data_IF_091831656511
#
_entry.id   IF_091831656511
#
_cell.length_a   1.000
_cell.length_b   1.000
_cell.length_c   1.000
_cell.angle_alpha   90.00
_cell.angle_beta   90.00
_cell.angle_gamma   90.00
#
_symmetry.space_group_name_H-M   'P 1'
#
loop_
_entity.id
_entity.type
_entity.pdbx_description
1 polymer ?
#
# COMPACT_ATOMS: atom_id res chain seq x y z
N UNK A 1 -62.12 61.66 48.88
CA UNK A 1 -62.42 62.84 47.24
C UNK A 1 -61.14 62.58 46.83
N UNK A 2 -61.53 62.18 45.07
CA UNK A 2 -61.51 62.17 44.31
C UNK A 2 -59.96 63.06 43.22
N UNK A 3 -58.94 62.34 42.69
CA UNK A 3 -58.20 62.18 41.81
C UNK A 3 -57.60 61.35 40.93
N UNK A 4 -57.11 60.18 40.43
CA UNK A 4 -57.71 60.21 39.38
C UNK A 4 -56.41 61.28 37.92
N UNK A 5 -55.80 60.25 37.35
CA UNK A 5 -54.88 60.39 36.07
C UNK A 5 -53.69 59.82 35.80
N UNK A 6 -53.28 58.23 35.11
CA UNK A 6 -53.82 57.90 33.90
C UNK A 6 -52.50 58.79 32.92
N UNK A 7 -51.53 57.62 32.93
CA UNK A 7 -50.87 57.44 31.17
C UNK A 7 -50.52 56.03 31.49
N UNK A 8 -51.08 55.17 30.74
CA UNK A 8 -51.03 54.25 29.52
C UNK A 8 -49.78 53.54 29.45
N UNK A 9 -49.21 52.74 29.67
CA UNK A 9 -49.63 51.06 28.61
C UNK A 9 -48.20 50.99 27.78
N UNK A 10 -47.77 50.13 28.07
CA UNK A 10 -47.03 49.05 27.35
C UNK A 10 -45.59 48.35 28.41
N UNK A 11 -45.34 47.65 28.91
CA UNK A 11 -45.29 46.10 28.00
C UNK A 11 -43.43 46.24 27.79
N UNK A 12 -42.87 46.00 28.46
CA UNK A 12 -42.19 44.71 28.92
C UNK A 12 -41.02 44.47 28.25
N UNK A 13 -39.89 43.89 28.77
CA UNK A 13 -38.27 43.33 28.57
C UNK A 13 -37.94 44.26 27.48
N UNK A 14 -36.26 44.83 27.66
CA UNK A 14 -35.66 44.16 29.00
C UNK A 14 -34.55 43.52 27.58
N UNK A 15 -33.35 43.87 27.82
CA UNK A 15 -32.04 43.04 27.46
C UNK A 15 -30.96 44.16 27.77
N UNK A 16 -29.90 43.56 29.12
CA UNK A 16 -28.63 43.71 29.37
C UNK A 16 -27.94 43.37 28.11
N UNK A 17 -26.86 44.27 27.61
CA UNK A 17 -25.66 44.03 26.65
C UNK A 17 -24.70 44.04 27.41
N UNK A 18 -24.10 43.22 28.07
CA UNK A 18 -22.66 43.11 28.86
C UNK A 18 -21.80 42.57 27.89
N UNK A 19 -21.26 43.41 26.82
CA UNK A 19 -19.91 43.00 26.17
C UNK A 19 -18.58 42.14 26.75
N UNK A 20 -18.70 41.33 26.99
CA UNK A 20 -17.69 40.44 27.07
C UNK A 20 -16.76 39.94 26.34
N UNK A 21 -15.84 40.48 26.66
CA UNK A 21 -13.96 40.38 25.88
C UNK A 21 -13.68 38.94 25.47
N UNK A 22 -13.64 39.26 23.86
CA UNK A 22 -12.86 37.75 22.95
C UNK A 22 -11.65 37.58 23.60
N UNK A 23 -11.51 36.59 24.54
CA UNK A 23 -10.34 35.96 24.66
C UNK A 23 -9.92 35.27 23.55
N UNK A 24 -8.55 35.58 23.00
CA UNK A 24 -7.82 35.06 21.30
C UNK A 24 -7.35 33.90 21.94
N UNK A 25 -8.46 32.96 22.02
CA UNK A 25 -7.70 31.51 21.64
C UNK A 25 -6.43 31.05 20.53
N UNK A 26 -5.22 31.33 21.51
CA UNK A 26 -4.11 30.72 20.55
C UNK A 26 -4.84 29.35 19.88
N UNK A 27 -4.98 28.95 18.48
CA UNK A 27 -5.21 28.10 17.86
C UNK A 27 -3.42 27.87 17.59
N UNK A 28 -2.94 26.64 18.76
CA UNK A 28 -1.95 26.12 18.83
C UNK A 28 -2.42 24.68 17.49
N UNK A 29 -1.87 24.77 16.18
CA UNK A 29 -1.68 23.96 14.85
C UNK A 29 -1.74 22.67 16.20
N UNK A 30 -2.45 22.44 16.53
CA UNK A 30 -2.37 20.44 16.66
C UNK A 30 -2.18 19.83 15.16
N UNK A 31 -0.54 19.83 15.06
CA UNK A 31 -0.10 18.83 14.85
C UNK A 31 -0.76 17.39 14.55
N UNK A 32 -2.11 17.69 13.69
CA UNK A 32 -2.53 16.43 13.17
C UNK A 32 -1.40 15.89 12.38
N UNK A 33 -0.61 15.18 12.83
CA UNK A 33 0.18 14.05 12.24
C UNK A 33 -0.66 13.28 11.28
N UNK A 34 -0.93 13.79 10.29
CA UNK A 34 -0.97 12.57 9.04
C UNK A 34 -0.20 12.46 9.29
N UNK A 35 0.12 10.94 9.46
CA UNK A 35 1.07 9.51 9.32
C UNK A 35 0.30 9.67 7.66
N UNK A 36 1.13 10.34 6.70
CA UNK A 36 1.02 9.94 5.85
C UNK A 36 1.74 8.72 5.21
N UNK A 37 1.86 8.36 4.25
CA UNK A 37 2.90 7.35 4.26
C UNK A 37 3.29 5.82 5.10
N UNK A 38 2.80 4.85 3.74
CA UNK A 38 3.54 4.00 3.52
C UNK A 38 4.36 3.02 4.86
N UNK A 39 5.27 4.07 5.10
CA UNK A 39 6.51 3.62 6.34
C UNK A 39 5.77 3.01 7.62
N UNK A 40 4.38 3.30 7.68
CA UNK A 40 4.04 3.06 9.15
C UNK A 40 3.19 1.80 9.29
N UNK A 41 2.64 1.07 7.79
CA UNK A 41 2.17 0.19 6.79
C UNK A 41 3.34 -1.39 7.29
N UNK A 42 4.29 -0.62 6.55
CA UNK A 42 5.68 -1.19 6.33
C UNK A 42 6.40 -1.69 7.51
N UNK A 43 5.96 -0.80 8.79
CA UNK A 43 6.13 -1.02 10.18
C UNK A 43 5.54 -2.09 10.96
N UNK A 44 4.40 -1.75 10.79
CA UNK A 44 3.17 -3.25 10.92
C UNK A 44 3.07 -3.95 10.86
N UNK A 45 3.62 -4.48 9.28
CA UNK A 45 4.34 -6.18 9.27
C UNK A 45 5.26 -6.67 9.35
N UNK A 46 6.25 -6.08 10.03
CA UNK A 46 7.66 -6.37 10.91
C UNK A 46 9.12 -6.57 9.48
N UNK A 47 8.41 -6.39 8.53
CA UNK A 47 9.20 -6.26 7.22
C UNK A 47 9.57 -5.08 6.52
N UNK A 48 10.98 -4.64 6.18
CA UNK A 48 10.90 -3.47 5.16
C UNK A 48 10.73 -3.79 4.27
N UNK A 49 10.31 -2.99 2.96
CA UNK A 49 9.55 -3.57 1.59
C UNK A 49 9.61 -2.57 0.71
N UNK A 50 11.67 -2.88 -0.19
CA UNK A 50 12.13 -2.20 -1.27
C UNK A 50 11.26 -2.19 -2.36
N UNK A 51 11.58 -1.18 -3.39
CA UNK A 51 11.49 -1.27 -4.73
C UNK A 51 12.77 -1.24 -4.94
N UNK A 52 12.64 -1.79 -6.23
CA UNK A 52 13.53 -2.17 -7.35
C UNK A 52 13.50 -2.00 -8.82
N UNK A 53 13.69 -0.85 -9.76
CA UNK A 53 13.35 -0.86 -10.86
C UNK A 53 14.72 -1.84 -12.09
N UNK A 54 14.58 -2.70 -12.72
CA UNK A 54 15.57 -3.75 -13.50
C UNK A 54 15.55 -3.29 -14.78
N UNK A 55 15.58 -2.55 -16.21
CA UNK A 55 15.87 -2.64 -17.10
C UNK A 55 16.89 -3.62 -17.85
N UNK A 56 17.10 -4.58 -17.42
CA UNK A 56 18.76 -5.35 -18.09
C UNK A 56 18.44 -6.93 -18.20
N UNK A 57 19.02 -7.16 -19.80
CA UNK A 57 19.43 -8.81 -20.04
C UNK A 57 19.97 -9.54 -19.15
N UNK A 58 20.29 -9.02 -18.08
CA UNK A 58 20.36 -9.93 -16.53
C UNK A 58 19.32 -9.73 -15.32
N UNK A 59 18.47 -8.90 -15.44
CA UNK A 59 17.06 -9.05 -14.85
C UNK A 59 16.45 -10.08 -15.74
N UNK A 60 16.41 -10.43 -16.82
CA UNK A 60 15.70 -11.35 -17.43
C UNK A 60 15.89 -13.11 -17.28
N UNK A 61 17.66 -13.28 -16.96
CA UNK A 61 18.31 -14.36 -17.01
C UNK A 61 17.40 -14.71 -15.07
N UNK A 62 17.55 -13.71 -14.29
CA UNK A 62 17.45 -13.86 -13.19
C UNK A 62 15.77 -14.30 -12.58
N UNK A 63 14.87 -13.69 -13.33
CA UNK A 63 13.42 -14.11 -13.29
C UNK A 63 13.55 -15.36 -14.02
N UNK A 64 13.66 -15.68 -15.50
CA UNK A 64 13.92 -17.35 -15.65
C UNK A 64 14.48 -18.27 -14.96
N UNK A 65 15.25 -17.93 -13.71
CA UNK A 65 16.16 -19.33 -12.92
C UNK A 65 14.93 -19.04 -11.47
N UNK A 66 14.41 -18.06 -11.49
CA UNK A 66 13.10 -17.39 -10.40
C UNK A 66 11.53 -18.26 -10.80
N UNK A 67 11.95 -18.26 -11.91
CA UNK A 67 10.31 -19.03 -12.45
C UNK A 67 10.85 -20.66 -12.34
N UNK A 68 11.69 -21.09 -12.68
CA UNK A 68 12.14 -22.58 -12.71
C UNK A 68 12.35 -23.26 -11.25
N UNK A 69 12.62 -22.30 -10.59
CA UNK A 69 13.12 -22.76 -9.22
C UNK A 69 11.43 -22.51 -8.29
N UNK A 70 10.54 -22.00 -9.12
CA UNK A 70 9.26 -21.67 -7.76
C UNK A 70 8.70 -22.89 -7.06
N UNK A 71 8.83 -24.19 -7.89
CA UNK A 71 8.01 -25.21 -7.28
C UNK A 71 8.97 -25.18 -5.87
N UNK A 72 10.27 -25.15 -5.63
CA UNK A 72 10.69 -25.42 -4.08
C UNK A 72 10.33 -24.10 -3.64
N UNK A 73 9.93 -22.89 -4.08
CA UNK A 73 10.09 -21.78 -2.99
C UNK A 73 8.51 -21.75 -2.45
N UNK A 74 6.97 -22.41 -3.32
CA UNK A 74 5.76 -22.24 -2.79
C UNK A 74 5.89 -23.13 -1.13
N UNK A 75 5.93 -23.63 -0.69
CA UNK A 75 5.99 -24.58 0.76
C UNK A 75 6.22 -23.33 1.34
N UNK A 76 7.17 -22.89 1.03
CA UNK A 76 8.35 -21.82 1.96
C UNK A 76 6.94 -20.46 2.05
N UNK A 77 6.68 -19.87 1.44
CA UNK A 77 5.83 -18.99 1.05
C UNK A 77 4.41 -19.02 1.83
N UNK A 78 4.05 -20.37 1.84
CA UNK A 78 2.71 -20.81 2.71
C UNK A 78 2.84 -20.52 4.34
N UNK A 79 4.26 -20.84 4.47
CA UNK A 79 4.64 -20.62 5.71
C UNK A 79 5.10 -19.47 6.28
N UNK A 80 5.38 -18.96 5.55
CA UNK A 80 6.04 -17.35 6.14
C UNK A 80 5.67 -16.76 6.87
N UNK A 81 6.25 -16.04 7.77
CA UNK A 81 5.27 -15.31 8.98
C UNK A 81 5.87 -14.21 9.03
N UNK A 82 7.76 -14.57 8.86
CA UNK A 82 8.46 -13.16 8.95
C UNK A 82 9.25 -12.78 7.94
N UNK A 83 9.61 -11.47 7.11
CA UNK A 83 10.88 -11.32 6.67
C UNK A 83 11.42 -10.30 6.96
N UNK A 84 12.67 -10.46 7.12
CA UNK A 84 13.24 -9.09 7.03
C UNK A 84 13.27 -7.59 6.18
N UNK A 85 13.14 -8.28 4.96
CA UNK A 85 13.05 -7.57 3.58
C UNK A 85 12.52 -7.89 2.48
N UNK A 86 11.71 -7.46 1.97
CA UNK A 86 11.09 -7.58 0.37
C UNK A 86 11.57 -6.43 -0.90
N UNK A 87 11.84 -7.07 -1.03
CA UNK A 87 12.71 -6.08 -2.61
C UNK A 87 11.75 -6.83 -3.78
N UNK A 88 10.59 -5.51 -4.20
CA UNK A 88 9.76 -5.50 -5.65
C UNK A 88 10.83 -5.04 -7.22
N UNK A 89 11.33 -6.37 -7.88
CA UNK A 89 11.61 -6.00 -8.78
C UNK A 89 10.25 -5.64 -10.27
N UNK A 90 10.66 -4.40 -10.36
CA UNK A 90 9.34 -3.97 -11.96
C UNK A 90 10.48 -4.20 -13.13
N UNK A 91 9.68 -5.46 -13.49
CA UNK A 91 10.45 -5.98 -15.64
C UNK A 91 9.41 -5.03 -16.44
N UNK A 92 9.34 -3.79 -16.52
CA UNK A 92 8.22 -2.72 -17.56
C UNK A 92 8.38 -3.12 -18.99
N UNK A 93 9.27 -3.72 -19.54
CA UNK A 93 9.51 -4.73 -20.65
C UNK A 93 8.44 -5.61 -20.94
N UNK A 94 7.85 -6.22 -19.49
CA UNK A 94 7.47 -7.46 -19.31
C UNK A 94 5.87 -6.76 -18.85
N UNK A 95 5.61 -5.58 -19.18
CA UNK A 95 4.04 -5.27 -19.03
C UNK A 95 3.20 -5.21 -20.26
N UNK A 96 2.05 -5.58 -19.91
CA UNK A 96 0.68 -6.02 -20.99
C UNK A 96 0.79 -4.60 -21.45
N UNK A 97 1.25 -3.37 -21.56
CA UNK A 97 1.19 -2.37 -21.86
C UNK A 97 2.19 -2.39 -22.95
N UNK A 98 3.32 -2.79 -22.85
CA UNK A 98 4.39 -2.88 -23.71
C UNK A 98 4.36 -4.61 -24.53
N UNK A 99 3.04 -4.66 -24.37
CA UNK A 99 2.74 -6.48 -25.45
C UNK A 99 3.25 -7.73 -24.67
N UNK A 100 3.93 -7.47 -23.17
CA UNK A 100 4.13 -8.82 -22.04
C UNK A 100 4.71 -9.51 -22.30
N UNK A 101 5.59 -10.21 -21.60
CA UNK A 101 6.90 -10.42 -21.27
C UNK A 101 7.62 -11.17 -22.58
N UNK A 102 9.35 -10.89 -22.22
CA UNK A 102 10.19 -11.00 -23.39
C UNK A 102 9.78 -12.55 -23.60
N UNK A 103 9.99 -12.96 -25.07
CA UNK A 103 9.53 -13.77 -25.71
C UNK A 103 10.80 -15.39 -24.59
N UNK A 104 11.60 -15.24 -23.91
CA UNK A 104 11.91 -16.29 -23.36
C UNK A 104 11.33 -16.12 -22.02
N UNK A 105 10.99 -15.08 -21.59
CA UNK A 105 10.08 -15.17 -20.08
C UNK A 105 9.09 -15.78 -20.45
N UNK A 106 8.23 -15.07 -21.48
CA UNK A 106 7.17 -15.76 -21.91
C UNK A 106 6.95 -17.47 -21.89
N UNK A 107 8.10 -17.79 -22.58
CA UNK A 107 7.94 -19.40 -22.74
C UNK A 107 8.07 -20.02 -21.78
N UNK A 108 9.10 -19.77 -20.41
CA UNK A 108 8.99 -19.95 -19.15
C UNK A 108 7.93 -20.01 -18.62
N UNK A 109 7.52 -18.40 -18.18
CA UNK A 109 6.02 -19.01 -17.46
C UNK A 109 5.09 -19.28 -18.57
N UNK A 110 4.76 -20.57 -19.46
CA UNK A 110 3.86 -20.61 -20.15
C UNK A 110 4.45 -22.38 -19.72
N UNK A 111 5.83 -22.85 -19.76
CA UNK A 111 5.43 -24.18 -18.86
C UNK A 111 5.84 -24.07 -17.99
N UNK A 112 5.73 -23.51 -16.64
CA UNK A 112 5.59 -23.45 -15.78
C UNK A 112 4.51 -22.76 -15.03
N UNK A 113 3.29 -22.78 -15.95
CA UNK A 113 1.92 -22.19 -15.72
C UNK A 113 1.37 -22.36 -14.72
N UNK A 114 0.93 -23.48 -14.28
CA UNK A 114 0.09 -23.86 -13.02
C UNK A 114 1.11 -23.79 -11.83
N UNK A 115 2.63 -23.68 -11.72
CA UNK A 115 2.61 -23.66 -10.50
C UNK A 115 3.32 -21.61 -10.28
N UNK A 116 3.18 -21.18 -11.32
CA UNK A 116 2.80 -19.44 -11.16
C UNK A 116 1.75 -19.03 -10.92
N UNK A 117 0.53 -20.11 -11.16
CA UNK A 117 -0.94 -20.07 -10.47
C UNK A 117 -0.91 -20.37 -9.00
N UNK A 118 -0.03 -21.09 -8.86
CA UNK A 118 -0.16 -21.47 -7.28
C UNK A 118 0.59 -20.93 -6.70
N UNK A 119 1.55 -20.07 -6.93
CA UNK A 119 2.26 -19.02 -6.13
C UNK A 119 1.01 -17.98 -6.11
N UNK A 120 0.55 -17.44 -7.30
CA UNK A 120 -0.49 -16.36 -6.81
C UNK A 120 -1.08 -16.21 -5.97
N UNK A 121 -1.97 -17.64 -5.50
CA UNK A 121 -2.79 -18.08 -4.75
C UNK A 121 -2.34 -18.22 -3.36
N UNK A 122 -0.67 -18.45 -3.46
CA UNK A 122 -0.15 -18.69 -1.65
C UNK A 122 0.24 -17.10 -1.52
N UNK A 123 0.63 -16.14 -2.54
CA UNK A 123 1.00 -14.90 -2.33
C UNK A 123 -0.72 -14.31 -1.67
N UNK A 124 -1.77 -14.43 -2.01
CA UNK A 124 -2.84 -14.01 -1.81
C UNK A 124 -3.03 -14.10 -0.59
N UNK A 125 -3.03 -15.65 -0.07
CA UNK A 125 -3.56 -16.14 1.14
C UNK A 125 -2.66 -16.01 2.50
N UNK A 126 -0.79 -15.22 1.75
CA UNK A 126 0.04 -15.11 2.76
C UNK A 126 -0.10 -13.48 3.04
N UNK A 127 -0.94 -13.12 4.31
CA UNK A 127 -1.04 -11.65 4.92
C UNK A 127 0.27 -11.02 4.64
N UNK A 128 1.41 -11.32 4.72
CA UNK A 128 2.61 -10.65 5.10
C UNK A 128 3.07 -10.15 3.40
N UNK A 129 3.13 -10.93 3.13
CA UNK A 129 3.14 -11.09 1.41
C UNK A 129 2.54 -9.90 0.98
N UNK A 130 0.63 -10.46 0.50
CA UNK A 130 -0.38 -10.27 0.43
C UNK A 130 -0.05 -8.29 0.60
N UNK A 131 -0.01 -7.80 1.35
CA UNK A 131 0.38 -6.31 2.36
C UNK A 131 1.65 -6.13 1.37
N UNK A 132 2.64 -6.62 1.81
CA UNK A 132 3.71 -5.88 0.70
C UNK A 132 3.73 -5.46 -0.77
N UNK A 133 2.95 -6.58 -1.71
CA UNK A 133 2.38 -6.82 -2.82
C UNK A 133 1.68 -5.18 -2.94
N UNK A 134 0.71 -5.35 -2.30
CA UNK A 134 0.03 -4.44 -2.20
C UNK A 134 0.22 -2.73 -1.48
N UNK A 135 0.93 -2.70 -0.99
CA UNK A 135 2.00 -1.49 -0.50
C UNK A 135 2.47 -0.60 -1.56
N UNK A 136 2.70 -1.51 -2.22
CA UNK A 136 3.28 -1.21 -3.74
C UNK A 136 2.57 -1.02 -4.88
N UNK A 137 1.26 -1.06 -4.89
CA UNK A 137 0.35 -1.33 -5.96
C UNK A 137 0.51 -2.48 -6.82
N UNK A 138 1.38 -3.07 -6.77
CA UNK A 138 1.57 -4.23 -7.40
C UNK A 138 0.63 -5.35 -7.62
N UNK A 139 -0.36 -5.73 -8.83
CA UNK A 139 -1.30 -6.69 -8.50
C UNK A 139 -0.71 -7.79 -8.70
N UNK A 140 -1.24 -9.22 -8.01
CA UNK A 140 -0.92 -10.58 -7.95
C UNK A 140 -0.84 -10.87 -9.65
N UNK A 141 -1.48 -11.00 -10.48
CA UNK A 141 -1.67 -11.46 -11.67
C UNK A 141 -0.76 -11.03 -12.45
N UNK A 142 0.25 -9.56 -12.04
CA UNK A 142 1.24 -9.12 -12.82
C UNK A 142 2.69 -9.83 -12.03
N UNK A 143 2.52 -11.02 -11.03
CA UNK A 143 3.60 -11.10 -10.52
C UNK A 143 4.09 -12.37 -11.51
N UNK A 144 5.64 -12.48 -11.68
CA UNK A 144 5.82 -13.62 -12.33
C UNK A 144 6.71 -14.44 -12.14
N UNK A 145 7.49 -14.09 -10.54
CA UNK A 145 8.09 -15.32 -9.90
C UNK A 145 8.63 -14.73 -8.44
N UNK A 146 8.94 -15.67 -7.79
CA UNK A 146 9.93 -15.55 -6.83
C UNK A 146 11.14 -15.27 -6.37
N UNK A 147 12.07 -14.88 -5.60
CA UNK A 147 13.26 -15.51 -4.97
C UNK A 147 13.65 -15.35 -3.84
N UNK A 148 14.22 -16.33 -3.15
CA UNK A 148 14.93 -15.99 -1.83
C UNK A 148 16.75 -15.40 -1.79
N UNK A 149 16.77 -14.28 -1.28
CA UNK A 149 18.21 -13.64 -1.41
C UNK A 149 18.71 -14.00 -0.13
N UNK A 150 18.82 -14.69 0.57
CA UNK A 150 19.02 -15.56 2.00
C UNK A 150 17.86 -15.99 2.48
N UNK A 151 17.75 -16.25 3.86
CA UNK A 151 16.86 -16.94 4.74
C UNK A 151 15.63 -16.32 5.38
N UNK A 152 15.70 -14.72 5.13
CA UNK A 152 14.74 -13.43 5.60
C UNK A 152 14.68 -12.24 4.42
N UNK A 153 15.21 -12.51 3.38
CA UNK A 153 15.06 -11.54 2.29
C UNK A 153 14.27 -12.48 0.74
N UNK A 154 13.09 -11.78 0.68
CA UNK A 154 12.32 -12.23 -0.57
C UNK A 154 12.50 -10.96 -1.66
N UNK A 155 12.82 -11.35 -2.70
CA UNK A 155 12.79 -10.46 -4.58
C UNK A 155 11.48 -11.09 -4.87
N UNK A 156 10.19 -10.38 -5.47
CA UNK A 156 9.40 -10.64 -6.39
C UNK A 156 9.48 -10.08 -7.72
N UNK A 157 9.43 -10.47 -8.62
CA UNK A 157 9.56 -10.49 -9.92
C UNK A 157 8.04 -9.81 -10.23
N UNK A 158 7.75 -8.64 -10.79
CA UNK A 158 7.17 -8.29 -11.46
C UNK A 158 6.53 -7.45 -12.94
N UNK A 159 5.60 -7.52 -13.70
CA UNK A 159 5.44 -7.24 -15.14
C UNK A 159 5.17 -5.83 -15.03
N UNK A 160 4.81 -4.80 -14.12
CA UNK A 160 4.78 -3.53 -14.13
C UNK A 160 4.15 -2.90 -12.92
N UNK A 161 4.42 -2.11 -12.78
CA UNK A 161 3.27 -1.10 -11.66
C UNK A 161 2.24 -1.00 -12.53
N UNK A 162 1.06 -1.08 -11.76
CA UNK A 162 -0.19 -0.68 -13.10
C UNK A 162 -0.17 1.04 -13.46
N UNK A 163 -1.26 1.04 -14.23
CA UNK A 163 -0.93 2.26 -14.55
C UNK A 163 -2.06 3.59 -13.85
N UNK A 164 -0.99 4.22 -13.18
CA UNK A 164 -1.56 5.18 -12.46
C UNK A 164 -2.63 6.30 -13.09
#
# INVERSE_FOLDING_TARGET
MTTNRTISRTWIHGLAATAFLAVSVHSLPLGAQGVTDQEAVDRIVGSEVHEEEVRTDSGDDRVIIAIENLSENIDIIRKLTTLDRVDIIYMPDSSRAEGGPPAKIATKLTEHSETVDNLRRELEGNALLYHAINSKNVLIQDVLAIEFDGEKNLVIFAAAKPAQ
#
